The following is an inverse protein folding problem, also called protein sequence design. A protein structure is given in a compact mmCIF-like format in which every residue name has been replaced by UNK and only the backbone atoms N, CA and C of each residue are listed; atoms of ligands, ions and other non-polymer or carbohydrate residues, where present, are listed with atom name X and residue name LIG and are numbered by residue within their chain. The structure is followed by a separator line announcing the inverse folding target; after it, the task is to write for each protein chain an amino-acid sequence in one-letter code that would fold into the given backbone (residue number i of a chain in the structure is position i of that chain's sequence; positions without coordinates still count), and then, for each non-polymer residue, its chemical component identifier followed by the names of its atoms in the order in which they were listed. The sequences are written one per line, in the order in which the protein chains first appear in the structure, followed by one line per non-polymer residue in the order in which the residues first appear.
data_IF_628644400846
#
_entry.id   IF_628644400846
#
_cell.length_a   1.000
_cell.length_b   1.000
_cell.length_c   1.000
_cell.angle_alpha   90.00
_cell.angle_beta   90.00
_cell.angle_gamma   90.00
#
_symmetry.space_group_name_H-M   'P 1'
#
loop_
_entity.id
_entity.type
_entity.pdbx_description
1 polymer ?
#
# COMPACT_ATOMS: atom_id res chain seq x y z
N UNK A 1 -12.06 -8.98 -11.62
CA UNK A 1 -11.26 -8.92 -10.10
C UNK A 1 -10.46 -10.43 -10.51
N UNK A 2 -9.36 -10.61 -10.69
CA UNK A 2 -8.51 -11.71 -11.09
C UNK A 2 -7.29 -11.86 -9.70
N UNK A 3 -7.57 -13.24 -8.89
CA UNK A 3 -6.45 -13.13 -8.08
C UNK A 3 -5.54 -14.60 -8.24
N UNK A 4 -4.09 -14.18 -8.27
CA UNK A 4 -3.54 -15.67 -8.62
C UNK A 4 -1.84 -15.00 -8.75
N UNK A 5 -1.46 -15.67 -9.71
CA UNK A 5 -0.04 -15.34 -10.28
C UNK A 5 -0.19 -15.02 -11.10
N UNK A 6 1.29 -13.75 -11.43
CA UNK A 6 1.26 -13.36 -12.92
C UNK A 6 2.75 -13.55 -13.44
N UNK A 7 3.07 -13.23 -14.55
CA UNK A 7 4.37 -13.33 -15.25
C UNK A 7 4.42 -12.04 -16.02
N UNK A 8 5.64 -10.90 -15.66
CA UNK A 8 5.46 -10.33 -16.91
C UNK A 8 7.16 -10.25 -17.39
N UNK A 9 7.11 -10.63 -18.63
CA UNK A 9 8.09 -10.88 -19.73
C UNK A 9 8.86 -9.93 -20.64
N UNK A 10 9.83 -9.56 -20.64
CA UNK A 10 10.71 -8.45 -21.28
C UNK A 10 10.78 -9.65 -22.76
N UNK A 11 10.43 -9.28 -23.80
CA UNK A 11 10.22 -10.25 -24.75
C UNK A 11 11.62 -9.77 -25.88
N UNK A 12 12.22 -8.88 -25.66
CA UNK A 12 13.90 -8.62 -26.37
C UNK A 12 14.93 -9.23 -25.53
N UNK A 13 15.01 -9.49 -24.00
CA UNK A 13 16.18 -10.03 -23.65
C UNK A 13 15.47 -11.76 -23.09
N UNK A 14 14.46 -11.75 -22.59
CA UNK A 14 13.45 -12.91 -22.15
C UNK A 14 13.41 -13.05 -20.44
N UNK A 15 13.99 -12.16 -19.97
CA UNK A 15 14.28 -11.95 -18.42
C UNK A 15 12.59 -11.24 -17.88
N UNK A 16 11.89 -12.47 -16.87
CA UNK A 16 10.63 -11.54 -16.54
C UNK A 16 10.95 -11.39 -14.61
N UNK A 17 9.48 -10.90 -14.78
CA UNK A 17 8.88 -10.75 -13.34
C UNK A 17 8.34 -11.81 -12.90
N UNK A 18 7.64 -12.51 -11.82
CA UNK A 18 7.00 -13.36 -10.99
C UNK A 18 6.07 -12.58 -10.03
N UNK A 19 4.95 -12.40 -9.87
CA UNK A 19 4.01 -11.78 -8.54
C UNK A 19 2.72 -12.49 -8.46
N UNK A 20 2.83 -12.39 -7.31
CA UNK A 20 0.92 -12.52 -6.81
C UNK A 20 0.22 -11.22 -6.29
N UNK A 21 -0.92 -11.38 -6.57
CA UNK A 21 -1.95 -10.71 -6.10
C UNK A 21 -3.65 -11.61 -5.83
N UNK A 22 -3.89 -10.69 -4.74
CA UNK A 22 -5.75 -10.90 -4.86
C UNK A 22 -5.98 -9.66 -6.26
N UNK A 23 -5.86 -8.95 -7.35
CA UNK A 23 -6.39 -7.87 -8.20
C UNK A 23 -5.52 -7.59 -9.03
N UNK A 24 -4.73 -8.86 -9.94
CA UNK A 24 -3.66 -8.86 -11.56
C UNK A 24 -3.75 -7.91 -11.89
N UNK A 25 -5.04 -7.70 -12.75
CA UNK A 25 -5.20 -5.96 -13.15
C UNK A 25 -4.92 -4.82 -12.46
N UNK A 26 -4.97 -4.62 -11.36
CA UNK A 26 -4.83 -3.48 -10.47
C UNK A 26 -3.55 -3.28 -10.10
N UNK A 27 -2.66 -4.59 -9.79
CA UNK A 27 -1.33 -4.49 -9.74
C UNK A 27 -0.44 -4.33 -10.85
N UNK A 28 -0.97 -4.37 -12.51
CA UNK A 28 -0.13 -4.24 -13.78
C UNK A 28 -0.48 -2.89 -13.61
N UNK A 29 -1.76 -2.49 -13.62
CA UNK A 29 -1.49 -0.76 -13.36
C UNK A 29 -0.43 -0.01 -12.27
N UNK A 30 -0.52 -0.65 -11.40
CA UNK A 30 -0.08 -0.16 -10.26
C UNK A 30 1.89 -0.24 -10.84
N UNK A 31 2.03 -1.53 -11.44
CA UNK A 31 3.37 -1.26 -12.12
C UNK A 31 3.98 -0.74 -12.55
N UNK A 32 3.04 0.02 -13.73
CA UNK A 32 2.71 0.59 -15.01
C UNK A 32 2.57 1.87 -15.32
N UNK A 33 1.76 2.50 -13.49
CA UNK A 33 1.45 3.90 -13.32
C UNK A 33 2.94 4.85 -12.96
N UNK A 34 3.15 5.93 -13.61
CA UNK A 34 3.46 7.13 -12.81
C UNK A 34 4.75 7.02 -13.66
N UNK A 35 5.20 5.98 -14.56
CA UNK A 35 6.34 5.68 -15.34
C UNK A 35 7.33 7.27 -16.12
N UNK A 36 6.39 8.00 -15.93
CA UNK A 36 7.12 9.75 -16.82
C UNK A 36 7.45 10.48 -15.97
N UNK A 37 7.73 10.23 -14.48
CA UNK A 37 7.96 11.15 -13.20
C UNK A 37 9.54 10.50 -12.75
N UNK A 38 10.60 11.30 -12.46
CA UNK A 38 11.56 11.02 -11.77
C UNK A 38 11.68 10.43 -10.78
N UNK A 39 10.89 9.55 -10.27
CA UNK A 39 11.12 8.89 -8.05
C UNK A 39 11.97 8.56 -7.95
N UNK A 40 12.51 8.67 -6.53
CA UNK A 40 13.33 8.20 -6.04
C UNK A 40 13.82 6.95 -5.85
N UNK A 41 12.40 6.07 -6.44
CA UNK A 41 12.21 4.25 -6.50
C UNK A 41 13.43 3.90 -8.24
N UNK A 42 13.51 4.90 -9.10
CA UNK A 42 14.34 4.81 -10.04
C UNK A 42 16.28 4.22 -10.00
N UNK A 43 16.25 4.81 -8.53
CA UNK A 43 17.77 4.54 -7.89
C UNK A 43 18.14 2.68 -7.95
N UNK A 44 18.18 1.98 -9.55
CA UNK A 44 18.54 0.72 -8.90
C UNK A 44 18.21 -0.59 -7.98
N UNK A 45 16.60 0.01 -6.99
CA UNK A 45 16.62 -0.79 -6.38
C UNK A 45 15.48 -1.44 -6.81
N UNK A 46 14.52 -1.62 -7.91
CA UNK A 46 13.30 -1.98 -8.55
C UNK A 46 13.62 -2.22 -10.11
N UNK A 47 14.46 -3.53 -10.19
CA UNK A 47 14.60 -4.41 -11.52
C UNK A 47 13.56 -4.02 -12.40
N UNK A 48 11.91 -4.47 -11.96
CA UNK A 48 11.28 -4.79 -12.98
C UNK A 48 10.64 -3.03 -13.74
N UNK A 49 10.50 -1.81 -13.15
CA UNK A 49 10.32 -0.64 -13.05
C UNK A 49 11.72 -0.17 -13.77
N UNK A 50 12.92 -0.58 -13.19
CA UNK A 50 14.16 0.20 -14.12
C UNK A 50 14.27 -0.77 -15.42
N UNK A 51 13.47 -1.81 -15.88
CA UNK A 51 13.30 -2.27 -17.25
C UNK A 51 12.37 -1.76 -18.01
N UNK A 52 11.32 -0.92 -17.28
CA UNK A 52 10.30 -0.34 -17.80
C UNK A 52 10.66 0.96 -18.46
N UNK A 53 10.95 1.61 -17.92
CA UNK A 53 11.89 3.01 -18.21
C UNK A 53 12.70 2.70 -19.20
N UNK A 54 14.13 1.78 -19.08
CA UNK A 54 15.07 1.37 -20.20
C UNK A 54 14.54 0.95 -21.53
N UNK A 55 13.17 0.36 -21.71
CA UNK A 55 12.54 0.03 -22.72
C UNK A 55 11.56 0.96 -23.19
N UNK A 56 11.39 2.01 -22.63
CA UNK A 56 10.68 3.06 -22.71
C UNK A 56 9.15 2.38 -22.90
N UNK A 57 8.78 1.55 -21.88
CA UNK A 57 6.93 1.68 -21.77
C UNK A 57 6.22 2.80 -21.19
N UNK A 58 5.37 3.11 -22.11
CA UNK A 58 4.61 4.24 -21.83
C UNK A 58 3.10 3.85 -21.82
N UNK A 59 2.72 2.92 -22.17
CA UNK A 59 1.20 2.68 -21.41
C UNK A 59 1.01 1.54 -20.26
N UNK A 60 -0.27 1.92 -19.88
CA UNK A 60 -0.50 1.48 -18.79
C UNK A 60 -1.44 -0.28 -18.69
N UNK A 61 -0.75 -1.02 -18.16
CA UNK A 61 -0.99 -2.42 -18.59
C UNK A 61 -2.11 -2.91 -17.64
N UNK A 62 -3.25 -2.89 -18.13
CA UNK A 62 -4.71 -3.07 -17.38
C UNK A 62 -5.32 -4.38 -17.53
N UNK A 63 -4.49 -5.26 -18.65
CA UNK A 63 -5.40 -6.59 -19.35
C UNK A 63 -4.07 -7.40 -20.01
N UNK A 64 -4.28 -8.75 -19.59
CA UNK A 64 -3.59 -9.39 -20.07
C UNK A 64 -2.81 -9.06 -21.74
N UNK A 65 -1.81 -9.55 -22.05
CA UNK A 65 -1.31 -9.36 -23.49
C UNK A 65 -0.06 -8.41 -23.58
N UNK A 66 0.16 -7.57 -24.42
CA UNK A 66 1.72 -6.89 -24.96
C UNK A 66 1.23 -5.58 -24.50
N UNK A 67 2.27 -4.88 -24.00
CA UNK A 67 2.26 -3.52 -23.53
C UNK A 67 3.87 -3.03 -23.68
N UNK A 68 3.58 -2.55 -25.23
CA UNK A 68 5.20 -2.22 -25.42
C UNK A 68 5.91 -3.20 -25.37
N UNK A 69 7.09 -3.67 -25.87
CA UNK A 69 8.06 -4.86 -25.64
C UNK A 69 7.29 -5.80 -24.28
N UNK A 70 6.93 -5.66 -23.27
CA UNK A 70 6.39 -6.38 -21.90
C UNK A 70 5.33 -7.08 -22.49
N UNK A 71 5.03 -8.32 -22.20
CA UNK A 71 4.12 -9.96 -22.44
C UNK A 71 3.59 -9.61 -21.00
N UNK A 72 2.30 -9.22 -20.50
CA UNK A 72 1.68 -10.07 -19.27
C UNK A 72 0.86 -10.97 -19.21
N UNK A 73 1.09 -11.74 -18.29
CA UNK A 73 0.48 -12.87 -18.52
C UNK A 73 -0.14 -13.56 -17.11
N UNK A 74 -1.08 -13.58 -16.88
CA UNK A 74 -1.42 -14.74 -15.82
C UNK A 74 -1.02 -16.10 -15.83
N UNK A 75 -0.38 -16.46 -15.20
CA UNK A 75 0.01 -18.27 -15.36
C UNK A 75 -0.48 -18.91 -14.37
N UNK A 76 -1.00 -18.50 -13.36
CA UNK A 76 -1.61 -19.27 -12.64
C UNK A 76 -2.94 -18.29 -11.24
N UNK A 77 -4.38 -19.43 -11.76
CA UNK A 77 -5.08 -18.99 -10.23
C UNK A 77 -5.33 -19.64 -9.45
N UNK A 78 -5.40 -18.59 -8.05
CA UNK A 78 -5.29 -19.13 -7.09
C UNK A 78 -6.36 -18.71 -6.17
N UNK A 79 -6.37 -19.12 -5.20
CA UNK A 79 -7.34 -18.71 -3.66
C UNK A 79 -5.95 -17.77 -2.96
N UNK A 80 -6.90 -16.74 -2.20
CA UNK A 80 -5.87 -16.23 -1.49
C UNK A 80 -4.98 -16.78 -0.45
N UNK A 81 -5.51 -17.35 0.05
CA UNK A 81 -4.54 -18.42 0.82
C UNK A 81 -3.60 -19.12 0.76
N UNK A 82 -3.06 -19.24 -0.82
CA UNK A 82 -2.39 -20.02 -1.52
C UNK A 82 -1.59 -18.97 -2.33
N UNK A 83 -1.85 -17.92 -2.08
CA UNK A 83 -0.95 -16.68 -3.23
C UNK A 83 0.82 -16.89 -2.94
N UNK A 84 0.93 -16.79 -1.49
CA UNK A 84 2.65 -16.98 -1.42
C UNK A 84 2.98 -18.25 -1.24
N UNK A 85 2.14 -19.62 -1.36
CA UNK A 85 2.78 -20.49 -1.82
C UNK A 85 2.92 -20.86 -3.18
N UNK A 86 1.90 -20.53 -4.13
CA UNK A 86 2.08 -20.33 -5.44
C UNK A 86 3.08 -19.29 -6.11
N UNK A 87 3.86 -18.40 -5.81
CA UNK A 87 4.20 -17.42 -5.79
C UNK A 87 5.99 -17.48 -6.12
N UNK A 88 6.30 -18.27 -4.35
CA UNK A 88 7.42 -19.03 -4.62
C UNK A 88 7.52 -20.22 -5.26
N UNK A 89 6.48 -21.16 -4.98
CA UNK A 89 6.74 -22.34 -6.41
C UNK A 89 7.50 -21.52 -7.78
N UNK A 90 6.83 -20.51 -8.28
CA UNK A 90 7.01 -20.23 -9.58
C UNK A 90 8.19 -19.00 -10.07
N UNK A 91 8.64 -18.90 -8.52
CA UNK A 91 9.68 -18.01 -8.56
C UNK A 91 10.83 -19.41 -8.58
N UNK A 92 10.68 -20.38 -7.72
CA UNK A 92 11.82 -21.53 -8.03
C UNK A 92 11.68 -21.65 -9.31
N UNK A 93 10.70 -22.31 -9.84
CA UNK A 93 10.68 -23.08 -11.14
C UNK A 93 11.19 -22.25 -12.20
N UNK A 94 10.66 -21.01 -12.10
CA UNK A 94 11.22 -19.77 -13.93
C UNK A 94 12.44 -19.05 -13.13
N UNK A 95 13.28 -19.03 -12.04
CA UNK A 95 14.48 -18.33 -11.68
C UNK A 95 13.93 -16.64 -12.17
N UNK A 96 12.99 -15.87 -12.27
CA UNK A 96 12.89 -14.60 -13.19
C UNK A 96 13.81 -13.31 -12.73
N UNK A 97 14.52 -13.03 -13.62
CA UNK A 97 15.73 -11.99 -13.58
C UNK A 97 15.30 -10.61 -12.43
N UNK A 98 13.89 -10.27 -13.22
CA UNK A 98 13.94 -9.33 -12.39
C UNK A 98 12.80 -8.96 -10.71
N UNK A 99 12.99 -10.37 -10.52
CA UNK A 99 12.87 -10.86 -9.04
C UNK A 99 14.23 -10.47 -8.63
N UNK A 100 15.10 -10.25 -9.02
CA UNK A 100 16.44 -10.05 -8.59
C UNK A 100 17.03 -8.79 -7.98
N UNK A 101 16.18 -8.17 -6.54
CA UNK A 101 16.38 -7.23 -5.83
C UNK A 101 15.85 -7.34 -4.81
N UNK A 102 16.11 -7.49 -3.43
CA UNK A 102 15.40 -6.94 -2.75
C UNK A 102 15.44 -7.82 -1.54
N UNK A 103 16.87 -7.94 -1.04
CA UNK A 103 17.40 -8.77 0.22
C UNK A 103 16.51 -9.72 0.86
N UNK A 104 16.15 -10.89 0.02
CA UNK A 104 15.53 -11.77 0.55
C UNK A 104 16.30 -12.37 1.88
N UNK A 105 16.41 -12.81 3.03
CA UNK A 105 16.89 -13.22 3.45
C UNK A 105 16.37 -14.86 3.58
N UNK A 106 16.90 -15.01 3.13
CA UNK A 106 16.82 -17.21 1.85
C UNK A 106 17.12 -17.91 3.52
N UNK A 107 16.61 -17.66 4.77
CA UNK A 107 16.60 -17.91 6.08
C UNK A 107 15.88 -17.09 7.27
N UNK A 108 14.50 -17.36 6.02
CA UNK A 108 13.30 -16.86 6.45
C UNK A 108 12.77 -18.50 7.34
N UNK A 109 13.14 -18.59 8.76
CA UNK A 109 12.57 -19.86 9.65
C UNK A 109 11.07 -20.34 9.33
N UNK A 110 10.71 -21.44 8.86
CA UNK A 110 9.71 -21.63 8.54
C UNK A 110 8.90 -21.05 9.30
N UNK A 111 8.21 -20.03 8.77
CA UNK A 111 7.17 -19.18 9.42
C UNK A 111 5.90 -20.25 9.87
N UNK A 112 4.78 -20.30 10.60
CA UNK A 112 3.75 -21.04 11.09
C UNK A 112 2.87 -19.57 9.66
N UNK A 113 2.92 -20.37 8.71
CA UNK A 113 2.44 -19.26 7.73
C UNK A 113 0.46 -19.42 7.22
N UNK A 114 -0.05 -19.55 9.01
CA UNK A 114 -1.62 -20.36 9.04
C UNK A 114 -1.85 -18.91 9.80
N UNK A 115 -0.32 -18.03 10.25
CA UNK A 115 -0.99 -17.06 11.66
C UNK A 115 -1.08 -15.79 10.71
N UNK A 116 -2.27 -15.10 10.81
CA UNK A 116 -2.49 -13.82 9.93
C UNK A 116 -1.70 -12.52 11.22
N UNK A 117 -0.98 -11.89 11.11
CA UNK A 117 -0.64 -10.49 11.40
C UNK A 117 -1.19 -9.60 11.55
N UNK A 118 -1.25 -8.44 12.15
CA UNK A 118 -1.92 -7.34 12.27
C UNK A 118 -0.35 -6.12 12.71
N UNK A 119 -0.73 -5.52 11.94
CA UNK A 119 -0.10 -4.00 12.19
C UNK A 119 -0.43 -2.92 12.19
N UNK A 120 0.03 -1.65 12.58
CA UNK A 120 -0.58 -0.31 12.43
C UNK A 120 0.81 0.93 12.04
N UNK A 121 0.48 1.19 10.58
CA UNK A 121 0.91 2.58 10.24
C UNK A 121 0.35 3.83 10.43
N UNK A 122 1.39 4.84 11.25
CA UNK A 122 1.27 6.06 11.72
C UNK A 122 1.51 6.91 10.58
N UNK A 123 0.84 7.66 10.25
CA UNK A 123 0.78 8.84 9.27
C UNK A 123 0.29 10.25 10.59
N UNK A 124 1.45 11.49 10.49
CA UNK A 124 1.06 12.43 11.68
C UNK A 124 0.89 13.43 9.96
N UNK A 125 -0.04 14.15 9.96
CA UNK A 125 -0.45 14.94 8.90
C UNK A 125 0.18 16.39 9.39
N UNK A 126 -0.07 16.43 10.85
CA UNK A 126 1.11 17.99 10.89
C UNK A 126 2.54 17.85 10.85
N UNK A 127 2.91 16.83 10.73
CA UNK A 127 4.70 16.42 10.33
C UNK A 127 4.94 16.33 8.64
N UNK A 128 3.66 16.29 8.15
CA UNK A 128 3.93 15.55 6.28
C UNK A 128 3.40 16.18 5.77
N UNK A 129 2.57 17.11 6.08
CA UNK A 129 1.58 18.42 5.28
C UNK A 129 0.65 17.82 4.51
N UNK A 130 0.15 16.56 4.46
CA UNK A 130 -0.31 15.48 3.20
C UNK A 130 -1.15 14.78 3.90
N UNK A 131 -2.83 14.18 3.15
CA UNK A 131 -2.84 12.72 3.96
C UNK A 131 -2.86 11.72 3.12
N UNK A 132 -2.46 10.45 3.34
CA UNK A 132 -2.60 9.13 2.28
C UNK A 132 -3.19 9.52 1.27
N UNK A 133 -2.72 9.39 -0.28
CA UNK A 133 -3.81 9.21 -1.30
C UNK A 133 -3.52 10.70 -1.74
N UNK A 134 -3.22 11.67 -1.35
CA UNK A 134 -2.92 13.30 -1.99
C UNK A 134 -2.00 13.01 -3.37
N UNK A 135 -0.72 12.49 -3.01
CA UNK A 135 0.06 12.08 -4.41
C UNK A 135 -0.31 11.19 -5.74
N UNK A 136 -1.40 10.97 -5.68
CA UNK A 136 -2.78 10.23 -6.80
C UNK A 136 -2.91 11.05 -7.72
N UNK A 137 -3.33 11.75 -7.33
CA UNK A 137 -4.68 13.25 -7.30
C UNK A 137 -2.82 13.92 -8.82
N UNK A 138 -1.77 14.38 -8.26
CA UNK A 138 -0.44 14.34 -9.24
C UNK A 138 -0.49 13.33 -9.77
N UNK A 139 -0.56 12.11 -9.83
CA UNK A 139 0.00 11.25 -10.87
C UNK A 139 -0.64 10.47 -11.86
N UNK A 140 -1.95 10.94 -11.49
CA UNK A 140 -3.02 10.21 -12.65
C UNK A 140 -3.59 11.82 -13.62
N UNK A 141 -3.10 12.94 -13.16
CA UNK A 141 -3.39 14.07 -13.48
C UNK A 141 -5.35 14.26 -12.56
N UNK A 142 -5.69 15.51 -13.16
CA UNK A 142 -6.85 15.96 -12.97
C UNK A 142 -8.17 14.40 -13.64
N UNK A 143 -7.96 13.53 -12.82
CA UNK A 143 -9.24 12.74 -13.25
C UNK A 143 -10.57 12.91 -12.30
N UNK A 144 -11.32 12.94 -12.24
CA UNK A 144 -12.61 13.86 -11.70
C UNK A 144 -13.04 12.61 -10.85
N UNK A 145 -12.70 11.23 -11.15
CA UNK A 145 -12.79 9.99 -10.49
C UNK A 145 -12.37 8.81 -10.76
N UNK A 146 -11.71 8.30 -9.50
CA UNK A 146 -10.09 7.36 -9.12
C UNK A 146 -11.02 5.91 -8.79
N UNK A 147 -10.56 4.96 -9.28
CA UNK A 147 -11.11 3.69 -8.84
C UNK A 147 -10.81 3.28 -7.20
N UNK A 148 -11.82 3.55 -6.26
CA UNK A 148 -11.53 3.68 -4.77
C UNK A 148 -10.33 2.78 -4.34
N UNK A 149 -10.16 1.30 -4.92
CA UNK A 149 -8.98 0.15 -4.76
C UNK A 149 -7.49 1.34 -5.24
N UNK A 150 -7.42 2.03 -6.01
CA UNK A 150 -6.19 2.38 -6.53
C UNK A 150 -5.57 3.52 -5.65
N UNK A 151 -6.75 4.20 -4.76
CA UNK A 151 -5.93 5.00 -3.84
C UNK A 151 -5.38 4.16 -2.15
N UNK A 152 -5.72 2.96 -2.04
CA UNK A 152 -4.89 2.41 -0.70
C UNK A 152 -3.76 1.55 -1.32
N UNK A 153 -3.52 1.52 -2.68
CA UNK A 153 -2.58 0.61 -3.04
C UNK A 153 -0.82 0.31 -2.45
N UNK A 154 -0.46 1.45 -1.44
CA UNK A 154 0.70 2.28 -0.87
C UNK A 154 0.59 2.68 0.47
N UNK A 155 1.33 1.98 1.40
CA UNK A 155 2.11 2.42 2.80
C UNK A 155 3.23 3.13 2.77
N UNK A 156 4.12 3.70 2.82
CA UNK A 156 5.26 4.13 3.16
C UNK A 156 5.65 4.17 4.70
N UNK A 157 7.35 3.75 5.12
CA UNK A 157 7.86 3.54 6.60
C UNK A 157 9.12 3.87 6.45
N UNK A 158 9.95 4.42 7.61
CA UNK A 158 11.57 3.74 7.42
C UNK A 158 11.47 2.63 7.92
N UNK A 159 10.67 2.28 8.48
CA UNK A 159 10.91 0.90 9.26
C UNK A 159 10.98 -0.08 8.59
N UNK A 160 12.27 -0.69 9.00
CA UNK A 160 12.75 -2.33 8.26
C UNK A 160 11.92 -2.80 8.38
N UNK A 161 11.01 -2.71 9.85
CA UNK A 161 10.21 -4.02 9.99
C UNK A 161 9.02 -4.36 9.10
N UNK A 162 8.61 -3.42 8.47
CA UNK A 162 7.96 -3.87 7.33
C UNK A 162 8.35 -5.28 6.40
N UNK A 163 9.49 -5.46 6.31
CA UNK A 163 10.06 -6.93 5.58
C UNK A 163 9.84 -8.01 6.24
N UNK A 164 9.00 -8.17 7.19
CA UNK A 164 8.43 -8.75 8.00
C UNK A 164 6.85 -9.15 7.82
N UNK A 165 6.13 -7.65 7.00
CA UNK A 165 5.06 -8.11 6.58
C UNK A 165 4.35 -8.42 5.88
N UNK A 166 5.07 -8.59 4.98
CA UNK A 166 4.53 -9.88 3.38
C UNK A 166 3.56 -10.55 3.99
N UNK A 167 1.90 -10.47 3.41
CA UNK A 167 0.98 -11.64 3.24
C UNK A 167 0.25 -10.97 4.66
N UNK A 168 0.39 -9.71 5.66
CA UNK A 168 0.11 -9.26 6.88
C UNK A 168 -0.63 -8.42 6.55
N UNK A 169 -1.78 -7.84 7.16
CA UNK A 169 -2.74 -6.86 7.67
C UNK A 169 -2.29 -5.67 8.23
N UNK A 170 -2.19 -4.50 7.43
CA UNK A 170 -1.70 -3.48 8.04
C UNK A 170 -3.15 -2.11 8.12
N UNK A 171 -2.91 -1.86 9.45
CA UNK A 171 -4.31 -0.71 9.59
C UNK A 171 -3.62 0.69 9.55
N UNK A 172 -3.88 1.52 8.56
CA UNK A 172 -3.02 2.70 8.59
C UNK A 172 -4.06 3.81 9.57
N UNK A 173 -3.61 4.93 10.25
CA UNK A 173 -3.73 5.54 11.04
C UNK A 173 -3.02 7.16 10.53
N UNK A 174 -4.20 7.88 10.65
CA UNK A 174 -3.72 9.05 10.57
C UNK A 174 -3.99 10.38 12.09
N UNK A 175 -3.12 11.00 12.31
CA UNK A 175 -3.35 11.69 13.40
C UNK A 175 -3.30 13.40 12.52
N UNK A 176 -3.80 14.35 12.85
CA UNK A 176 -4.24 15.15 12.18
C UNK A 176 -4.77 16.29 13.89
N UNK A 177 -4.42 17.66 13.83
CA UNK A 177 -4.48 18.79 14.62
C UNK A 177 -3.56 18.64 15.98
N UNK A 178 -3.46 19.68 16.77
CA UNK A 178 -2.47 19.89 17.67
C UNK A 178 -3.44 19.89 18.97
N UNK A 179 -4.51 20.38 19.15
CA UNK A 179 -4.91 20.31 20.35
C UNK A 179 -6.64 20.85 20.49
N UNK A 180 -7.38 19.51 20.53
CA UNK A 180 -6.61 18.27 20.79
C UNK A 180 -6.08 17.06 19.92
N UNK A 181 -5.47 16.46 19.50
CA UNK A 181 -5.04 15.58 18.28
C UNK A 181 -6.02 14.83 18.00
N UNK A 182 -6.75 14.60 16.55
CA UNK A 182 -7.80 13.53 16.18
C UNK A 182 -6.99 12.40 15.70
N UNK A 183 -7.08 11.37 15.73
CA UNK A 183 -6.87 10.42 15.05
C UNK A 183 -8.21 9.59 14.21
N UNK A 184 -7.80 9.08 13.12
CA UNK A 184 -8.16 8.47 12.20
C UNK A 184 -8.42 7.14 11.17
N UNK A 185 -8.87 6.10 11.58
CA UNK A 185 -8.26 5.13 10.70
C UNK A 185 -8.93 5.67 9.42
N UNK A 186 -7.95 5.09 8.60
CA UNK A 186 -7.95 5.93 7.06
C UNK A 186 -8.25 4.46 6.07
N UNK A 187 -7.50 3.51 6.24
CA UNK A 187 -7.22 2.02 5.22
C UNK A 187 -6.43 1.00 6.15
N UNK A 188 -7.49 -0.14 5.26
CA UNK A 188 -6.95 -1.34 5.96
C UNK A 188 -6.01 -1.49 4.27
N UNK A 189 -5.09 -2.59 4.65
CA UNK A 189 -3.95 -2.96 3.59
C UNK A 189 -3.41 -4.71 3.51
N UNK A 190 -3.47 -5.24 2.99
CA UNK A 190 -2.50 -6.46 2.66
C UNK A 190 -1.82 -6.10 2.26
N UNK A 191 -0.59 -6.77 2.84
CA UNK A 191 0.89 -6.36 1.96
C UNK A 191 1.07 -7.41 1.31
N UNK A 192 1.42 -7.14 -0.30
CA UNK A 192 1.73 -8.02 -1.29
C UNK A 192 2.99 -8.11 -1.64
N UNK A 193 3.28 -7.00 -1.68
CA UNK A 193 4.96 -6.57 -2.04
C UNK A 193 5.75 -5.40 -1.49
N UNK A 194 6.92 -5.27 -0.57
CA UNK A 194 8.03 -4.44 -0.40
C UNK A 194 8.82 -3.79 -1.33
N UNK A 195 8.90 -2.68 -1.27
CA UNK A 195 10.14 -2.36 -2.37
C UNK A 195 10.78 -1.26 -1.45
N UNK A 196 12.04 -1.48 -1.50
CA UNK A 196 13.24 -0.54 -0.99
C UNK A 196 13.14 0.62 -1.74
N UNK A 197 13.40 1.71 -1.24
CA UNK A 197 13.83 3.41 -2.14
C UNK A 197 15.12 3.50 -1.09
N UNK A 198 16.16 4.26 -1.45
CA UNK A 198 16.98 5.21 -1.31
C UNK A 198 16.58 6.48 -1.35
N UNK A 199 15.92 7.16 -0.91
CA UNK A 199 15.56 8.48 -0.46
C UNK A 199 16.35 9.41 0.25
N UNK A 200 16.97 10.28 -0.30
CA UNK A 200 18.28 11.24 0.40
C UNK A 200 18.86 10.73 0.96
N UNK A 201 19.55 9.41 0.45
CA UNK A 201 20.84 8.89 1.22
C UNK A 201 20.17 8.11 2.36
N UNK A 202 18.43 8.07 2.94
CA UNK A 202 18.29 7.25 3.81
C UNK A 202 17.18 6.32 3.24
N UNK A 203 17.41 4.98 4.19
CA UNK A 203 16.82 3.66 3.18
C UNK A 203 15.48 4.34 3.97
N UNK A 204 13.88 4.04 3.02
CA UNK A 204 12.37 3.98 2.94
C UNK A 204 12.37 2.89 1.98
N UNK A 205 11.01 2.47 3.09
CA UNK A 205 10.21 0.91 2.55
C UNK A 205 8.99 1.51 1.76
N UNK A 206 8.17 1.00 1.36
CA UNK A 206 7.07 1.13 0.17
C UNK A 206 6.27 -0.34 0.21
N UNK A 207 4.89 -0.83 1.07
CA UNK A 207 4.34 -1.73 0.58
C UNK A 207 3.64 -1.46 -0.07
N UNK A 208 2.94 -2.46 -0.94
CA UNK A 208 2.14 -2.34 -1.93
C UNK A 208 1.36 -3.73 -1.54
N UNK A 209 -0.39 -3.62 -2.21
CA UNK A 209 -1.05 -4.39 -1.85
C UNK A 209 -2.40 -3.91 -1.95
N UNK A 210 -3.04 -4.79 -1.56
CA UNK A 210 -4.84 -4.89 -1.92
C UNK A 210 -5.38 -4.57 -0.47
N UNK A 211 -6.40 -3.42 -0.32
CA UNK A 211 -6.78 -2.77 0.92
C UNK A 211 -8.01 -2.02 0.53
N UNK A 212 -8.70 -1.38 1.33
CA UNK A 212 -9.90 0.20 0.89
C UNK A 212 -9.89 0.80 1.69
N UNK A 213 -10.23 2.01 1.98
CA UNK A 213 -10.73 3.10 2.41
C UNK A 213 -11.66 2.95 3.31
N UNK A 214 -11.82 3.76 4.23
CA UNK A 214 -12.88 3.91 5.24
C UNK A 214 -14.17 4.67 4.67
N UNK A 215 -15.17 4.13 4.05
CA UNK A 215 -16.08 5.38 4.05
C UNK A 215 -16.41 6.25 5.09
N UNK A 216 -15.50 7.75 4.65
CA UNK A 216 -15.37 8.52 5.84
C UNK A 216 -14.14 8.42 6.66
N UNK A 217 -13.19 8.56 7.13
CA UNK A 217 -11.91 8.01 8.22
C UNK A 217 -12.89 8.43 9.10
N UNK A 218 -12.67 7.02 9.71
CA UNK A 218 -13.60 7.08 11.47
C UNK A 218 -12.07 7.04 12.34
N UNK A 219 -13.17 8.28 12.88
CA UNK A 219 -12.48 9.35 14.48
C UNK A 219 -12.55 7.62 15.53
N UNK A 220 -10.94 7.83 16.54
CA UNK A 220 -10.69 6.47 17.41
C UNK A 220 -10.94 7.21 18.78
N UNK A 221 -10.71 8.62 18.82
CA UNK A 221 -10.20 9.02 19.75
C UNK A 221 -10.61 8.85 21.13
N UNK A 222 -11.25 7.92 21.14
CA UNK A 222 -12.34 7.04 22.45
C UNK A 222 -11.40 6.80 23.78
N UNK A 223 -12.16 6.36 24.67
CA UNK A 223 -10.98 5.61 26.20
C UNK A 223 -10.19 4.38 25.59
N UNK A 224 -10.44 2.98 24.74
CA UNK A 224 -9.93 2.13 24.75
C UNK A 224 -8.97 3.01 23.63
N UNK A 225 -9.08 3.42 23.04
CA UNK A 225 -7.72 3.69 21.30
C UNK A 225 -6.82 4.36 22.46
N UNK A 226 -6.99 5.42 23.21
CA UNK A 226 -6.27 6.30 24.41
C UNK A 226 -4.98 5.26 25.30
N UNK A 227 -5.73 3.90 25.38
CA UNK A 227 -4.59 2.87 25.98
C UNK A 227 -4.20 2.14 24.78
N UNK A 228 -4.98 2.14 23.48
CA UNK A 228 -4.42 1.47 22.15
C UNK A 228 -2.97 1.92 21.90
N UNK A 229 -2.84 3.49 21.69
CA UNK A 229 -2.24 4.35 21.46
C UNK A 229 -1.12 4.41 22.29
N UNK A 230 -0.66 4.69 23.71
CA UNK A 230 0.01 4.06 24.85
C UNK A 230 0.36 2.67 24.48
N UNK A 231 0.00 1.49 24.36
CA UNK A 231 0.53 0.33 23.99
C UNK A 231 1.46 0.28 22.33
N UNK A 232 1.09 1.50 21.71
CA UNK A 232 1.95 1.83 20.09
C UNK A 232 2.85 2.95 20.69
N UNK A 233 3.26 2.99 21.62
CA UNK A 233 4.50 3.84 22.22
C UNK A 233 4.03 5.42 22.00
N UNK A 234 2.64 5.64 21.72
CA UNK A 234 1.97 7.08 21.63
C UNK A 234 2.24 7.34 20.03
N UNK A 235 2.61 6.43 18.86
CA UNK A 235 2.62 6.03 17.52
C UNK A 235 4.27 6.51 17.65
N UNK A 236 4.90 6.59 18.37
CA UNK A 236 6.87 6.78 18.20
C UNK A 236 7.38 6.10 17.42
N UNK A 237 7.02 4.63 17.49
CA UNK A 237 7.51 3.82 16.51
C UNK A 237 7.02 3.80 15.01
N UNK A 238 6.08 4.66 14.88
CA UNK A 238 5.99 4.47 13.16
C UNK A 238 4.96 3.47 12.32
N UNK A 239 5.56 2.47 12.47
CA UNK A 239 5.18 0.93 11.98
C UNK A 239 5.63 -0.12 13.19
N UNK A 240 4.41 -0.43 13.20
CA UNK A 240 4.71 -2.14 14.33
C UNK A 240 3.89 -2.98 14.43
N UNK A 241 3.93 -4.26 15.14
CA UNK A 241 3.30 -5.26 14.84
C UNK A 241 2.03 -5.19 15.87
N UNK A 242 0.61 -5.60 15.89
CA UNK A 242 -0.21 -5.87 17.10
C UNK A 242 0.00 -7.31 17.86
N UNK A 243 0.09 -7.66 18.64
CA UNK A 243 0.28 -8.92 18.98
C UNK A 243 -1.54 -9.20 20.03
N UNK A 244 -1.04 -9.02 21.20
CA UNK A 244 -1.91 -9.09 22.19
C UNK A 244 -2.93 -8.15 22.89
N UNK A 245 -3.10 -7.38 21.67
CA UNK A 245 -4.02 -5.80 22.17
C UNK A 245 -5.39 -6.40 22.19
N UNK A 246 -6.33 -6.09 23.21
CA UNK A 246 -7.66 -6.19 22.77
C UNK A 246 -8.83 -5.10 21.70
N UNK A 247 -7.90 -4.26 21.52
CA UNK A 247 -8.09 -3.08 20.22
C UNK A 247 -8.16 -3.48 19.01
N UNK A 248 -7.25 -4.76 18.89
CA UNK A 248 -7.32 -4.87 17.67
C UNK A 248 -8.26 -5.64 16.96
N UNK A 249 -9.57 -6.02 17.72
CA UNK A 249 -10.59 -7.12 17.28
C UNK A 249 -11.39 -5.87 16.80
N UNK A 250 -12.13 -4.72 17.54
CA UNK A 250 -12.07 -3.50 17.33
C UNK A 250 -11.45 -2.96 16.15
N UNK A 251 -10.43 -2.45 15.71
CA UNK A 251 -10.04 -1.97 14.38
C UNK A 251 -10.50 -2.85 13.14
N UNK A 252 -10.33 -4.34 13.49
CA UNK A 252 -10.57 -5.45 12.50
C UNK A 252 -12.26 -4.64 12.16
N UNK A 253 -13.01 -4.48 13.38
CA UNK A 253 -14.56 -4.60 13.38
C UNK A 253 -15.06 -2.75 12.49
N UNK A 254 -14.58 -2.41 12.91
CA UNK A 254 -14.43 -0.68 12.43
C UNK A 254 -13.66 -0.61 10.68
N UNK A 255 -12.77 -1.58 10.32
CA UNK A 255 -12.15 -1.67 8.91
C UNK A 255 -13.16 -2.05 8.20
N UNK A 256 -13.80 -3.32 8.50
CA UNK A 256 -14.76 -4.04 7.99
C UNK A 256 -16.47 -3.52 7.75
N UNK A 257 -16.71 -2.72 8.91
CA UNK A 257 -18.00 -2.54 8.48
C UNK A 257 -18.34 -0.84 8.22
N UNK A 258 -16.91 -0.36 7.86
CA UNK A 258 -16.98 1.16 6.96
C UNK A 258 -15.88 1.17 5.88
N UNK A 259 -15.97 0.14 5.33
CA UNK A 259 -15.57 -0.45 4.45
C UNK A 259 -15.86 0.86 3.07
N UNK A 260 -15.43 1.67 2.25
CA UNK A 260 -15.67 2.40 1.02
C UNK A 260 -16.33 1.52 0.33
N UNK A 261 -17.76 1.40 -0.48
CA UNK A 261 -18.54 0.63 -0.66
C UNK A 261 -18.26 0.94 -2.43
N UNK A 262 -17.93 2.18 -2.59
CA UNK A 262 -18.24 2.84 -4.01
C UNK A 262 -16.43 2.10 -5.43
N UNK A 263 -17.00 2.08 -6.51
CA UNK A 263 -16.14 1.69 -7.41
C UNK A 263 -14.89 2.64 -7.40
N UNK A 264 -15.58 3.97 -8.16
CA UNK A 264 -15.27 5.36 -8.04
C UNK A 264 -15.78 5.91 -7.16
N UNK A 265 -14.10 7.03 -7.12
CA UNK A 265 -14.39 7.80 -5.88
C UNK A 265 -14.20 9.24 -6.48
N UNK A 266 -14.37 10.41 -6.07
CA UNK A 266 -13.84 11.71 -6.60
C UNK A 266 -12.68 11.64 -5.33
N UNK A 267 -11.78 11.89 -5.21
CA UNK A 267 -11.15 12.02 -4.22
C UNK A 267 -10.87 13.35 -3.46
N UNK A 268 -10.70 14.64 -4.05
CA UNK A 268 -10.64 15.60 -3.43
C UNK A 268 -12.05 15.71 -2.70
N UNK A 269 -13.29 15.18 -3.01
CA UNK A 269 -14.25 15.26 -2.50
C UNK A 269 -14.27 14.38 -1.28
N UNK A 270 -13.69 13.25 -1.63
CA UNK A 270 -13.69 12.53 -0.44
C UNK A 270 -12.40 13.58 0.85
N UNK A 271 -11.46 13.92 0.66
CA UNK A 271 -10.52 14.88 1.48
C UNK A 271 -11.68 15.92 2.00
N UNK A 272 -11.67 17.06 1.16
CA UNK A 272 -12.81 17.83 1.95
C UNK A 272 -13.70 17.73 2.39
N UNK A 273 -14.75 16.19 2.51
CA UNK A 273 -15.69 16.11 3.59
C UNK A 273 -14.46 15.04 4.70
N UNK A 274 -13.89 14.68 4.46
CA UNK A 274 -12.53 14.59 5.47
C UNK A 274 -12.46 15.42 6.50
N UNK A 275 -12.12 16.79 6.01
CA UNK A 275 -11.54 18.09 6.60
C UNK A 275 -12.95 18.56 7.27
N UNK A 276 -13.69 18.76 6.58
CA UNK A 276 -15.19 19.05 7.14
C UNK A 276 -15.20 18.23 8.23
N UNK A 277 -15.32 16.68 8.54
CA UNK A 277 -15.30 16.15 9.58
C UNK A 277 -14.26 16.93 10.62
N UNK A 278 -12.86 16.58 10.49
CA UNK A 278 -12.03 17.26 11.51
C UNK A 278 -12.47 18.72 11.97
N UNK A 279 -12.72 19.29 11.19
CA UNK A 279 -13.39 20.79 11.56
C UNK A 279 -14.67 20.84 12.11
N UNK A 280 -15.38 19.61 12.36
CA UNK A 280 -16.38 19.69 13.02
C UNK A 280 -16.27 18.78 14.73
N UNK A 281 -15.58 18.60 15.00
CA UNK A 281 -15.24 17.61 15.54
C UNK A 281 -14.15 18.49 16.61
N UNK A 282 -12.92 19.43 15.86
CA UNK A 282 -12.51 20.71 16.09
C UNK A 282 -12.34 21.98 15.48
N UNK A 283 -13.08 22.96 15.81
CA UNK A 283 -13.23 24.17 14.63
C UNK A 283 -12.21 24.60 15.12
N UNK A 284 -11.24 24.70 15.93
CA UNK A 284 -10.16 25.58 16.13
C UNK A 284 -8.87 25.01 14.37
N UNK A 285 -9.27 24.42 14.15
CA UNK A 285 -8.38 23.82 12.77
C UNK A 285 -9.37 23.64 11.78
N UNK A 286 -10.47 25.14 11.59
CA UNK A 286 -10.28 25.53 10.21
C UNK A 286 -9.62 26.46 9.24
N UNK A 287 -8.85 27.70 10.35
CA UNK A 287 -7.77 28.55 9.85
C UNK A 287 -6.81 27.29 9.44
N UNK A 288 -6.18 26.60 9.33
CA UNK A 288 -5.10 25.77 9.48
C UNK A 288 -5.40 24.66 8.29
N UNK A 289 -6.63 24.43 7.69
CA UNK A 289 -6.65 23.39 6.87
C UNK A 289 -7.17 24.33 5.52
N UNK A 290 -8.02 25.44 5.81
CA UNK A 290 -8.23 26.52 4.52
C UNK A 290 -7.93 27.44 4.77
N UNK A 291 -7.16 27.95 5.34
CA UNK A 291 -6.54 29.55 5.94
C UNK A 291 -5.21 29.76 5.45
#
# INVERSE_FOLDING_TARGET
MVCGIYQIINTVNGKSYIGQSRNIYRRWRQHTGGLNRQNPLETGNYPLRAAFLKYQLQTVASTPGMSGVFEFKIIERCTEDKLLERERFWIEKIKPKYNCNTWTPLRRRVRNIYEQKFWVQYHNYDNLGYVPGDSIIDDYGTQEEFGSEDLVSCISTNKRSILNAQGDTVFLIVGIGVNPKQYYLWSKLIIEEVEIADEYGAQSYHGFGNGWLMNSPVLLNSIPFNQFKSYCGNFGFGFMSIRDNSYLSHLKDLSETNRLGVAQINFDNYINDFYNQVIHVNPKEERRLFG
#
